data_IF_327977275238
#
_entry.id   IF_327977275238
#
_cell.length_a   1.000
_cell.length_b   1.000
_cell.length_c   1.000
_cell.angle_alpha   90.00
_cell.angle_beta   90.00
_cell.angle_gamma   90.00
#
_symmetry.space_group_name_H-M   'P 1'
#
loop_
_entity.id
_entity.type
_entity.pdbx_description
1 polymer ?
#
# COMPACT_ATOMS: atom_id res chain seq x y z
N UNK A 1 6.38 22.77 24.99
CA UNK A 1 6.97 23.37 23.50
C UNK A 1 8.20 22.56 22.79
N UNK A 2 8.67 22.37 23.57
CA UNK A 2 10.47 21.60 23.54
C UNK A 2 9.84 20.07 23.20
N UNK A 3 8.86 19.42 24.23
CA UNK A 3 8.77 18.22 23.86
C UNK A 3 7.89 17.89 22.25
N UNK A 4 7.03 18.74 22.37
CA UNK A 4 6.29 18.48 20.40
C UNK A 4 7.22 18.57 19.45
N UNK A 5 8.01 20.00 19.73
CA UNK A 5 9.60 20.44 18.73
C UNK A 5 10.22 18.35 18.56
N UNK A 6 10.98 18.38 20.03
CA UNK A 6 11.84 17.21 19.71
C UNK A 6 11.19 15.81 19.49
N UNK A 7 9.53 15.32 19.28
CA UNK A 7 8.87 14.64 18.83
C UNK A 7 8.79 14.78 17.32
N UNK A 8 8.67 16.20 16.63
CA UNK A 8 8.25 15.91 15.20
C UNK A 8 9.54 16.10 14.55
N UNK A 9 11.20 16.43 15.31
CA UNK A 9 12.28 16.27 14.80
C UNK A 9 12.50 14.34 14.56
N UNK A 10 12.57 13.54 15.39
CA UNK A 10 12.23 12.14 15.19
C UNK A 10 11.14 11.43 14.18
N UNK A 11 10.02 12.12 13.62
CA UNK A 11 9.22 11.93 12.63
C UNK A 11 10.02 12.12 11.64
N UNK A 12 10.83 13.27 11.50
CA UNK A 12 11.89 13.60 10.42
C UNK A 12 12.27 12.91 10.40
N UNK A 13 13.38 12.71 11.23
CA UNK A 13 14.71 11.35 11.39
C UNK A 13 13.79 9.64 10.60
N UNK A 14 12.61 9.72 11.06
CA UNK A 14 12.38 8.33 11.11
C UNK A 14 12.57 8.14 9.59
N UNK A 15 14.09 7.45 9.12
CA UNK A 15 14.11 6.42 8.13
C UNK A 15 13.34 6.39 7.38
N UNK A 16 12.76 6.54 6.22
CA UNK A 16 11.73 6.16 5.08
C UNK A 16 12.14 5.11 4.95
N UNK A 17 12.12 3.67 4.98
CA UNK A 17 11.94 2.38 4.46
C UNK A 17 11.78 2.66 3.08
N UNK A 18 12.91 1.61 2.60
CA UNK A 18 12.74 1.67 1.05
C UNK A 18 12.13 0.43 0.88
N UNK A 19 11.47 0.06 -0.29
CA UNK A 19 11.02 -0.45 -0.95
C UNK A 19 11.00 -2.44 -0.43
N UNK A 20 12.45 -2.59 -0.83
CA UNK A 20 12.96 -3.71 -0.55
C UNK A 20 12.94 -3.64 1.38
N UNK A 21 13.13 -2.94 1.78
CA UNK A 21 13.61 -3.06 3.23
C UNK A 21 12.09 -3.37 3.97
N UNK A 22 11.27 -2.86 3.44
CA UNK A 22 9.75 -2.89 4.02
C UNK A 22 9.42 -4.31 3.46
N UNK A 23 9.68 -4.80 1.95
CA UNK A 23 9.63 -6.53 1.71
C UNK A 23 10.01 -7.17 2.43
N UNK A 24 11.26 -7.12 2.86
CA UNK A 24 12.13 -7.88 3.78
C UNK A 24 11.60 -7.98 5.36
N UNK A 25 10.93 -6.88 5.77
CA UNK A 25 10.22 -7.09 6.80
C UNK A 25 9.27 -8.30 7.23
N UNK A 26 9.81 -9.22 8.47
CA UNK A 26 8.44 -10.17 8.47
C UNK A 26 7.13 -9.87 9.08
N UNK A 27 6.26 -10.39 8.20
CA UNK A 27 4.91 -10.20 8.99
C UNK A 27 5.26 -11.00 10.15
N UNK A 28 3.89 -9.98 11.05
CA UNK A 28 3.79 -10.46 12.61
C UNK A 28 3.02 -11.93 12.97
N UNK A 29 3.24 -12.64 13.63
CA UNK A 29 2.37 -13.83 13.88
C UNK A 29 1.06 -13.54 13.90
N UNK A 30 1.04 -12.29 14.85
CA UNK A 30 -0.23 -11.88 14.88
C UNK A 30 -1.46 -11.38 14.02
N UNK A 31 -0.73 -10.74 12.88
CA UNK A 31 -0.91 -10.19 11.66
C UNK A 31 -1.57 -11.48 10.63
N UNK A 32 -0.54 -12.39 10.91
CA UNK A 32 -1.02 -13.96 9.93
C UNK A 32 -2.60 -14.30 10.38
N UNK A 33 -2.64 -13.65 11.27
CA UNK A 33 -4.39 -14.76 12.11
C UNK A 33 -5.53 -13.73 11.60
N UNK A 34 -5.08 -12.53 11.82
CA UNK A 34 -6.25 -11.48 11.37
C UNK A 34 -7.01 -11.87 9.86
N UNK A 35 -8.17 -11.86 10.23
CA UNK A 35 -9.26 -12.10 8.90
C UNK A 35 -10.40 -11.83 9.50
N UNK A 36 -11.18 -11.33 8.41
CA UNK A 36 -12.64 -10.62 8.09
C UNK A 36 -12.71 -9.54 8.88
N UNK A 37 -13.40 -9.66 9.90
CA UNK A 37 -13.59 -8.23 10.47
C UNK A 37 -12.78 -7.72 11.78
N UNK A 38 -11.81 -8.75 11.94
CA UNK A 38 -10.48 -8.63 12.94
C UNK A 38 -9.33 -7.75 11.94
N UNK A 39 -9.45 -8.38 11.08
CA UNK A 39 -8.54 -7.14 9.71
C UNK A 39 -8.87 -6.03 9.22
N UNK A 40 -10.17 -5.97 8.65
CA UNK A 40 -10.65 -4.37 9.06
C UNK A 40 -10.21 -3.67 9.92
N UNK A 41 -10.75 -3.92 10.89
CA UNK A 41 -10.25 -3.22 12.56
C UNK A 41 -8.95 -2.76 12.28
N UNK A 42 -8.25 -3.45 12.19
CA UNK A 42 -6.41 -3.73 12.15
C UNK A 42 -6.37 -2.45 11.15
N UNK A 43 -6.64 -2.67 9.62
CA UNK A 43 -6.40 -1.57 8.93
C UNK A 43 -6.80 -0.25 9.11
N UNK A 44 -8.24 -0.22 9.77
CA UNK A 44 -9.01 0.92 9.80
C UNK A 44 -8.27 1.78 11.10
N UNK A 45 -7.21 1.34 11.87
CA UNK A 45 -6.88 1.68 13.11
C UNK A 45 -5.41 2.41 12.57
N UNK A 46 -4.87 1.66 11.57
CA UNK A 46 -3.18 2.41 11.15
C UNK A 46 -3.45 2.88 9.83
N UNK A 47 -4.42 2.93 9.22
CA UNK A 47 -5.00 3.36 8.04
C UNK A 47 -5.62 4.82 8.28
N UNK A 48 -5.01 5.99 8.09
CA UNK A 48 -5.91 7.24 8.46
C UNK A 48 -6.66 8.04 6.89
N UNK A 49 -6.11 7.24 5.59
CA UNK A 49 -6.46 7.85 4.02
C UNK A 49 -7.66 7.17 3.73
N UNK A 50 -8.04 5.63 3.97
CA UNK A 50 -9.26 5.13 3.72
C UNK A 50 -9.72 4.46 4.49
N UNK A 51 -11.04 4.03 4.93
CA UNK A 51 -11.87 2.90 5.61
C UNK A 51 -12.10 1.26 4.77
N UNK A 52 -11.68 0.44 5.53
CA UNK A 52 -11.99 -0.75 4.89
C UNK A 52 -13.13 -1.42 5.22
N UNK A 53 -14.27 -2.04 4.98
CA UNK A 53 -15.79 -2.47 4.95
C UNK A 53 -15.57 -4.23 4.86
N UNK A 54 -15.93 -4.81 5.93
CA UNK A 54 -15.77 -6.30 6.19
C UNK A 54 -17.06 -6.18 4.95
N UNK A 55 -17.59 -7.39 3.67
CA UNK A 55 -18.05 -8.21 3.61
C UNK A 55 -17.51 -9.53 3.03
N UNK A 56 -18.53 -10.48 3.45
CA UNK A 56 -18.39 -12.06 3.14
C UNK A 56 -17.71 -12.18 1.78
N UNK A 57 -19.10 -11.40 0.48
CA UNK A 57 -18.97 -11.82 -0.79
C UNK A 57 -17.42 -11.10 -0.97
N UNK A 58 -16.36 -10.27 -0.70
CA UNK A 58 -15.18 -9.10 -1.13
C UNK A 58 -14.89 -10.30 -2.29
N UNK A 59 -14.39 -11.01 -1.41
CA UNK A 59 -13.74 -12.31 -2.70
C UNK A 59 -13.80 -12.26 -3.91
N UNK A 60 -15.40 -13.00 -3.78
CA UNK A 60 -16.43 -13.49 -5.51
C UNK A 60 -16.42 -12.10 -5.66
N UNK A 61 -17.01 -11.57 -5.36
CA UNK A 61 -16.68 -9.60 -6.31
C UNK A 61 -15.66 -9.46 -6.98
N UNK A 62 -14.52 -9.24 -6.30
CA UNK A 62 -13.07 -8.95 -6.72
C UNK A 62 -12.62 -9.86 -7.90
N UNK A 63 -12.93 -11.27 -7.62
CA UNK A 63 -12.50 -12.26 -8.52
C UNK A 63 -13.47 -12.10 -9.87
N UNK A 64 -14.61 -12.25 -9.44
CA UNK A 64 -15.49 -11.85 -10.75
C UNK A 64 -15.39 -11.36 -11.80
N UNK A 65 -14.66 -9.82 -11.56
CA UNK A 65 -14.44 -8.95 -11.96
C UNK A 65 -12.53 -9.08 -12.53
N UNK A 66 -12.01 -10.27 -12.54
CA UNK A 66 -10.98 -10.61 -13.00
C UNK A 66 -11.03 -11.21 -14.80
N UNK A 67 -10.44 -11.20 -15.49
CA UNK A 67 -9.81 -11.62 -16.74
C UNK A 67 -9.71 -13.01 -16.46
N UNK A 68 -9.80 -13.68 -17.19
CA UNK A 68 -9.39 -15.35 -17.08
C UNK A 68 -7.75 -15.35 -17.55
N UNK A 69 -6.59 -16.31 -16.89
CA UNK A 69 -5.59 -16.14 -16.75
C UNK A 69 -5.21 -16.17 -18.08
N UNK A 70 -5.68 -17.13 -18.69
CA UNK A 70 -5.55 -17.50 -20.12
C UNK A 70 -5.39 -16.59 -21.09
N UNK A 71 -5.66 -15.61 -20.43
CA UNK A 71 -5.87 -13.72 -21.57
C UNK A 71 -4.63 -13.41 -21.05
N UNK A 72 -4.40 -13.55 -19.52
CA UNK A 72 -3.66 -12.68 -18.92
C UNK A 72 -1.89 -13.15 -19.79
N UNK A 73 -1.47 -11.84 -20.61
CA UNK A 73 0.02 -11.97 -20.77
C UNK A 73 0.96 -11.47 -19.59
N UNK A 74 1.85 -12.22 -19.58
CA UNK A 74 2.76 -11.90 -18.30
C UNK A 74 3.41 -11.30 -19.13
N UNK A 75 3.74 -10.04 -18.78
CA UNK A 75 4.66 -8.78 -19.18
C UNK A 75 6.22 -9.40 -19.54
N UNK A 76 7.13 -8.77 -20.25
CA UNK A 76 8.27 -9.43 -20.11
C UNK A 76 8.97 -8.06 -19.66
N UNK A 77 10.12 -8.89 -18.93
CA UNK A 77 11.14 -7.41 -18.23
C UNK A 77 11.24 -6.25 -19.17
N UNK A 78 11.15 -6.29 -20.33
CA UNK A 78 11.18 -5.19 -21.17
C UNK A 78 10.39 -4.41 -21.17
N UNK A 79 9.39 -4.67 -21.08
CA UNK A 79 7.87 -4.44 -20.95
C UNK A 79 7.73 -3.24 -19.70
N UNK A 80 8.49 -3.93 -18.74
CA UNK A 80 8.20 -2.90 -17.46
C UNK A 80 9.30 -1.99 -17.31
N UNK A 81 8.71 -0.84 -17.51
CA UNK A 81 9.63 0.34 -17.27
C UNK A 81 9.66 0.74 -15.97
N UNK A 82 10.85 1.05 -15.40
CA UNK A 82 11.09 1.46 -13.97
C UNK A 82 10.50 2.80 -13.67
N UNK A 83 9.69 2.54 -12.66
CA UNK A 83 8.82 3.54 -12.40
C UNK A 83 10.57 4.56 -11.44
N UNK A 84 10.83 6.18 -12.41
CA UNK A 84 11.59 6.90 -11.67
C UNK A 84 10.76 7.87 -11.10
N UNK A 85 11.50 7.61 -9.45
CA UNK A 85 10.82 8.66 -8.47
C UNK A 85 11.49 9.78 -8.10
N UNK A 86 12.09 10.16 -8.96
CA UNK A 86 12.84 11.38 -9.20
C UNK A 86 12.28 12.12 -10.30
N UNK A 87 10.79 12.10 -10.45
CA UNK A 87 10.64 13.06 -11.30
C UNK A 87 9.65 14.15 -11.19
N UNK A 88 10.11 15.19 -11.16
CA UNK A 88 8.82 16.51 -11.22
C UNK A 88 7.67 16.41 -11.26
N UNK A 89 6.71 16.08 -10.17
CA UNK A 89 5.40 16.37 -10.64
C UNK A 89 4.94 17.56 -11.40
N UNK A 90 4.08 17.04 -12.19
CA UNK A 90 3.95 18.53 -13.48
C UNK A 90 2.82 19.26 -12.29
N UNK A 91 3.20 20.43 -12.56
CA UNK A 91 1.94 21.59 -11.78
C UNK A 91 0.37 21.15 -12.26
N UNK A 92 0.47 20.83 -13.00
CA UNK A 92 -1.22 21.02 -13.75
C UNK A 92 -0.70 19.95 -14.66
N UNK A 93 -1.82 18.95 -14.93
CA UNK A 93 -2.06 18.11 -16.55
C UNK A 93 -3.17 19.14 -17.43
N UNK A 94 -2.05 19.63 -18.32
CA UNK A 94 -3.22 20.14 -19.25
C UNK A 94 -3.70 19.22 -20.18
N UNK A 95 -5.50 19.44 -20.10
CA UNK A 95 -6.01 18.53 -20.53
C UNK A 95 -5.83 19.48 -22.42
N UNK A 96 -5.23 19.11 -23.41
CA UNK A 96 -5.55 18.95 -25.08
C UNK A 96 -6.93 18.62 -25.27
#
# INVERSE_FOLDING_TARGET
>A
MLILCALAVTVIAQKRLSIDEFLAEPIPEFARKLTGQALVDYVNKRQPYFKAKYSPNAEAFATSRLMDMKYTVTPKMEDVQNVDLDVELPERFCRN
#
